data_IF_335890930472
#
_entry.id   IF_335890930472
#
_cell.length_a   1.000
_cell.length_b   1.000
_cell.length_c   1.000
_cell.angle_alpha   90.00
_cell.angle_beta   90.00
_cell.angle_gamma   90.00
#
_symmetry.space_group_name_H-M   'P 1'
#
loop_
_entity.id
_entity.type
_entity.pdbx_description
1 polymer ?
#
# COMPACT_ATOMS: atom_id res chain seq x y z
N UNK A 1 -34.89 -26.77 -21.37
CA UNK A 1 -33.47 -26.25 -21.00
C UNK A 1 -32.59 -26.41 -22.18
N UNK A 2 -32.07 -25.52 -22.68
CA UNK A 2 -30.28 -25.90 -23.48
C UNK A 2 -29.58 -26.28 -22.40
N UNK A 3 -28.80 -27.20 -22.35
CA UNK A 3 -27.85 -27.62 -21.55
C UNK A 3 -27.20 -26.04 -21.07
N UNK A 4 -26.29 -26.37 -20.01
CA UNK A 4 -25.26 -25.14 -19.65
C UNK A 4 -24.02 -25.37 -20.22
N UNK A 5 -23.69 -24.30 -21.56
CA UNK A 5 -22.72 -24.52 -21.84
C UNK A 5 -21.22 -24.86 -21.01
N UNK A 6 -20.46 -25.33 -20.97
CA UNK A 6 -19.55 -25.60 -20.53
C UNK A 6 -18.18 -24.79 -20.51
N UNK A 7 -17.88 -23.75 -19.91
CA UNK A 7 -16.82 -22.45 -20.39
C UNK A 7 -15.56 -22.69 -19.95
N UNK A 8 -15.53 -23.61 -19.95
CA UNK A 8 -13.87 -23.67 -19.02
C UNK A 8 -13.77 -24.94 -17.90
N UNK A 9 -13.25 -25.92 -17.89
CA UNK A 9 -12.42 -26.91 -16.97
C UNK A 9 -11.03 -26.91 -16.41
N UNK A 10 -10.63 -25.74 -15.66
CA UNK A 10 -9.18 -25.57 -15.37
C UNK A 10 -8.63 -26.88 -14.71
N UNK A 11 -7.34 -27.22 -15.52
CA UNK A 11 -6.93 -28.19 -14.77
C UNK A 11 -5.81 -27.71 -13.86
N UNK A 12 -5.82 -26.25 -13.22
CA UNK A 12 -4.75 -25.70 -12.69
C UNK A 12 -5.15 -24.60 -12.48
N UNK A 13 -4.48 -24.07 -11.33
CA UNK A 13 -5.10 -22.78 -10.51
C UNK A 13 -3.59 -21.66 -10.34
N UNK A 14 -3.51 -20.54 -9.90
CA UNK A 14 -3.14 -19.93 -9.48
C UNK A 14 -3.72 -18.45 -8.41
N UNK A 15 -3.01 -18.15 -7.46
CA UNK A 15 -3.40 -16.88 -6.63
C UNK A 15 -2.53 -16.31 -7.19
N UNK A 16 -3.10 -14.49 -7.32
CA UNK A 16 -2.43 -13.43 -8.13
C UNK A 16 -3.12 -12.20 -6.88
N UNK A 17 -1.81 -11.65 -6.79
CA UNK A 17 -2.54 -10.51 -5.68
C UNK A 17 -3.14 -9.14 -6.38
N UNK A 18 -3.87 -8.96 -6.71
CA UNK A 18 -3.88 -7.23 -7.98
C UNK A 18 -3.21 -6.29 -6.96
N UNK A 19 -2.85 -5.56 -7.12
CA UNK A 19 -2.26 -4.46 -6.72
C UNK A 19 -3.01 -3.71 -7.97
N UNK A 20 -3.07 -2.36 -6.63
CA UNK A 20 -4.08 -0.50 -7.42
C UNK A 20 -4.34 -1.12 -8.98
N UNK A 21 -3.07 -0.79 -9.73
CA UNK A 21 -3.06 -0.36 -10.96
C UNK A 21 -4.04 -1.60 -11.44
N UNK A 22 -4.14 -2.80 -11.01
CA UNK A 22 -4.67 -4.33 -11.80
C UNK A 22 -6.38 -4.05 -11.80
N UNK A 23 -6.81 -3.73 -10.49
CA UNK A 23 -7.89 -3.22 -9.88
C UNK A 23 -8.43 -2.21 -11.07
N UNK A 24 -7.96 -1.24 -11.50
CA UNK A 24 -8.21 -0.18 -11.85
C UNK A 24 -8.55 -0.59 -13.55
N UNK A 25 -7.80 -1.30 -13.87
CA UNK A 25 -7.63 -1.44 -15.40
C UNK A 25 -8.84 -2.56 -15.51
N UNK A 26 -9.03 -3.27 -14.62
CA UNK A 26 -10.42 -4.58 -14.65
C UNK A 26 -11.53 -3.50 -14.14
N UNK A 27 -11.24 -2.24 -13.87
CA UNK A 27 -12.51 -1.51 -13.64
C UNK A 27 -12.83 -1.00 -14.78
N UNK A 28 -11.37 -0.83 -15.99
CA UNK A 28 -12.12 -0.23 -17.29
C UNK A 28 -12.76 -1.33 -17.95
N UNK A 29 -11.73 -2.70 -17.84
CA UNK A 29 -12.80 -3.67 -18.78
C UNK A 29 -13.80 -3.52 -18.66
N UNK A 30 -14.87 -3.64 -17.43
CA UNK A 30 -16.22 -4.17 -16.94
C UNK A 30 -16.73 -2.69 -17.30
N UNK A 31 -16.25 -1.88 -17.15
CA UNK A 31 -16.96 -0.96 -17.23
C UNK A 31 -17.91 -0.59 -18.96
N UNK A 32 -16.88 -1.66 -20.15
CA UNK A 32 -17.56 -1.94 -21.52
C UNK A 32 -18.96 -2.90 -21.06
N UNK A 33 -19.29 -3.62 -20.42
CA UNK A 33 -20.28 -4.27 -20.19
C UNK A 33 -21.39 -4.13 -19.62
N UNK A 34 -20.88 -3.47 -18.11
CA UNK A 34 -21.77 -2.97 -17.28
C UNK A 34 -21.37 -2.03 -16.41
N UNK A 35 -22.99 -1.11 -15.88
CA UNK A 35 -22.78 -0.09 -14.97
C UNK A 35 -21.12 -0.08 -13.84
N UNK A 36 -19.99 0.72 -13.99
CA UNK A 36 -19.01 0.18 -12.85
C UNK A 36 -18.22 1.50 -12.41
N UNK A 37 -18.58 1.73 -11.27
CA UNK A 37 -18.20 2.70 -10.05
C UNK A 37 -16.59 2.84 -10.56
N UNK A 38 -15.94 3.86 -10.31
CA UNK A 38 -14.51 4.15 -10.24
C UNK A 38 -14.13 4.28 -9.22
N UNK A 39 -12.97 2.93 -9.20
CA UNK A 39 -12.15 2.39 -8.13
C UNK A 39 -13.47 0.81 -7.79
N UNK A 40 -14.45 0.20 -8.35
CA UNK A 40 -14.75 -0.94 -8.44
C UNK A 40 -14.49 -1.80 -7.47
N UNK A 41 -13.22 -2.46 -8.24
CA UNK A 41 -12.49 -3.29 -7.51
C UNK A 41 -11.84 -3.11 -6.39
N UNK A 42 -11.35 -2.03 -6.56
CA UNK A 42 -10.70 -1.21 -5.04
C UNK A 42 -11.58 -1.53 -3.86
N UNK A 43 -12.58 -0.64 -4.09
CA UNK A 43 -13.72 -0.74 -2.97
C UNK A 43 -14.48 -2.17 -2.57
N UNK A 44 -14.52 -2.61 -3.36
CA UNK A 44 -14.96 -4.17 -3.29
C UNK A 44 -13.61 -4.93 -2.12
N UNK A 45 -12.70 -4.74 -2.62
CA UNK A 45 -11.56 -5.71 -2.10
C UNK A 45 -11.58 -5.30 -0.07
N UNK A 46 -12.13 -3.96 0.03
CA UNK A 46 -11.81 -3.59 1.79
C UNK A 46 -13.11 -4.55 2.65
N UNK A 47 -14.23 -4.77 2.65
CA UNK A 47 -15.00 -5.25 3.29
C UNK A 47 -16.45 -5.90 2.47
N UNK A 48 -17.14 -6.59 3.21
CA UNK A 48 -18.51 -7.04 2.61
C UNK A 48 -19.34 -5.72 2.18
N UNK A 49 -19.71 -4.60 3.94
CA UNK A 49 -20.25 -3.36 3.62
C UNK A 49 -20.03 -2.40 2.89
N UNK A 50 -18.49 -2.23 2.48
CA UNK A 50 -17.96 -1.71 1.34
C UNK A 50 -18.10 -2.11 -0.54
N UNK A 51 -18.54 -3.58 -0.70
CA UNK A 51 -19.01 -4.51 -1.58
C UNK A 51 -20.55 -4.12 -1.75
N UNK A 52 -21.05 -4.01 -0.86
CA UNK A 52 -22.93 -3.77 -0.85
C UNK A 52 -22.84 -2.08 -1.30
N UNK A 53 -22.28 -1.62 -0.99
CA UNK A 53 -21.75 0.17 -1.21
C UNK A 53 -21.70 0.15 -2.65
N UNK A 54 -20.80 0.13 -2.99
CA UNK A 54 -20.63 -0.51 -4.45
C UNK A 54 -21.75 -0.78 -5.48
N UNK A 55 -22.50 -2.12 -5.21
CA UNK A 55 -23.86 -3.03 -5.62
C UNK A 55 -24.81 -1.65 -5.34
N UNK A 56 -24.80 -0.95 -4.58
CA UNK A 56 -25.82 -0.05 -4.28
C UNK A 56 -25.62 1.08 -5.12
N UNK A 57 -24.31 1.72 -5.17
CA UNK A 57 -24.16 2.93 -6.11
C UNK A 57 -24.18 2.69 -7.77
N UNK A 58 -23.89 1.55 -7.98
CA UNK A 58 -24.46 0.96 -9.42
C UNK A 58 -25.55 0.76 -9.85
N UNK A 59 -26.57 0.44 -8.15
CA UNK A 59 -27.98 -0.29 -8.86
C UNK A 59 -28.29 1.17 -9.41
N UNK A 60 -28.36 2.31 -8.13
CA UNK A 60 -28.76 3.84 -8.28
C UNK A 60 -28.50 4.42 -9.01
N UNK A 61 -27.12 4.90 -9.41
CA UNK A 61 -26.69 5.72 -10.59
C UNK A 61 -26.27 5.00 -11.89
N UNK A 62 -26.67 3.78 -12.44
CA UNK A 62 -26.40 3.38 -13.40
C UNK A 62 -25.12 3.94 -14.25
N UNK A 63 -25.38 3.66 -15.71
CA UNK A 63 -24.19 4.59 -16.49
C UNK A 63 -23.31 5.79 -16.23
N UNK A 64 -24.51 6.92 -15.39
CA UNK A 64 -23.67 8.15 -14.88
C UNK A 64 -22.69 8.16 -13.50
N UNK A 65 -21.73 6.99 -13.63
CA UNK A 65 -20.99 6.63 -12.34
C UNK A 65 -19.77 7.32 -12.51
N UNK A 66 -19.59 8.23 -13.89
CA UNK A 66 -17.84 8.92 -14.75
C UNK A 66 -17.53 9.68 -13.69
N UNK A 67 -15.82 9.41 -13.91
CA UNK A 67 -15.00 10.75 -12.94
C UNK A 67 -13.83 9.89 -12.16
N UNK A 68 -13.41 10.50 -11.32
CA UNK A 68 -12.07 9.88 -10.87
C UNK A 68 -12.53 8.93 -9.73
N UNK A 69 -11.82 8.32 -9.15
CA UNK A 69 -11.90 7.21 -7.93
C UNK A 69 -12.06 8.58 -6.78
N UNK A 70 -13.36 8.12 -5.82
CA UNK A 70 -13.85 9.17 -4.80
C UNK A 70 -12.96 8.88 -3.43
N UNK A 71 -12.03 8.40 -3.38
CA UNK A 71 -11.23 7.92 -2.64
C UNK A 71 -11.76 8.44 -0.96
N UNK A 72 -11.56 9.73 -0.93
CA UNK A 72 -12.51 9.95 0.63
C UNK A 72 -13.75 9.46 1.01
N UNK A 73 -14.60 10.02 -0.03
CA UNK A 73 -16.28 9.26 0.67
C UNK A 73 -15.88 7.97 0.69
N UNK A 74 -15.20 7.10 0.30
CA UNK A 74 -14.75 5.23 0.36
C UNK A 74 -14.36 5.50 1.45
N UNK A 75 -13.34 6.16 1.96
CA UNK A 75 -12.75 6.39 3.17
C UNK A 75 -13.57 6.81 4.51
N UNK A 76 -14.00 7.88 3.96
CA UNK A 76 -15.40 8.10 5.06
C UNK A 76 -16.14 7.19 5.66
N UNK A 77 -16.91 6.71 4.50
CA UNK A 77 -17.94 5.71 4.89
C UNK A 77 -17.50 3.99 5.37
N UNK A 78 -15.95 3.96 5.08
CA UNK A 78 -15.70 2.43 4.76
C UNK A 78 -14.00 2.49 5.37
N UNK A 79 -13.22 3.35 5.38
CA UNK A 79 -11.84 3.26 5.94
C UNK A 79 -11.53 3.43 7.53
N UNK A 80 -10.16 3.41 7.59
CA UNK A 80 -10.10 3.53 9.04
C UNK A 80 -10.14 5.43 9.61
N UNK A 81 -10.24 5.14 11.12
CA UNK A 81 -10.62 6.56 11.78
C UNK A 81 -9.73 6.80 12.81
N UNK A 82 -9.23 7.75 13.26
CA UNK A 82 -8.65 7.62 14.11
C UNK A 82 -8.97 7.39 15.18
N UNK A 83 -8.31 6.22 16.21
CA UNK A 83 -8.47 5.87 17.20
C UNK A 83 -8.46 4.14 16.94
N UNK A 84 -8.96 3.90 15.57
CA UNK A 84 -8.95 2.82 15.20
C UNK A 84 -7.21 1.75 15.03
N UNK A 85 -7.14 0.72 14.76
CA UNK A 85 -5.50 -0.16 14.46
C UNK A 85 -5.67 -0.59 13.18
N UNK A 86 -4.96 -0.43 12.38
CA UNK A 86 -4.51 -1.06 11.18
C UNK A 86 -3.19 -1.67 11.34
N UNK A 87 -3.67 -2.76 10.33
CA UNK A 87 -2.65 -3.79 10.16
C UNK A 87 -1.71 -3.23 9.13
N UNK A 88 -0.31 -3.32 9.08
CA UNK A 88 0.90 -3.03 7.78
C UNK A 88 1.10 -4.48 7.12
N UNK A 89 0.31 -4.79 6.10
CA UNK A 89 0.43 -6.16 5.19
C UNK A 89 1.18 -5.63 3.97
N UNK A 90 2.55 -6.45 3.94
CA UNK A 90 3.92 -5.66 3.62
C UNK A 90 3.78 -7.17 2.23
N UNK A 91 3.77 -7.12 1.25
CA UNK A 91 3.80 -8.44 0.21
C UNK A 91 5.37 -7.92 -0.11
N UNK A 92 5.51 -8.77 -0.54
CA UNK A 92 7.10 -9.40 -1.49
C UNK A 92 6.64 -9.99 -2.84
N UNK A 93 7.79 -9.46 -4.18
CA UNK A 93 7.40 -9.82 -5.54
C UNK A 93 7.38 -10.92 -5.60
N UNK A 94 7.61 -11.74 -4.50
CA UNK A 94 8.08 -13.30 -5.22
C UNK A 94 6.20 -13.94 -4.54
N UNK A 95 5.20 -13.10 -4.06
CA UNK A 95 4.20 -13.24 -3.55
C UNK A 95 3.42 -13.79 -2.05
N UNK A 96 4.54 -13.78 -1.31
CA UNK A 96 4.49 -13.64 0.13
C UNK A 96 3.81 -12.19 0.27
N UNK A 97 3.16 -12.73 1.61
CA UNK A 97 2.17 -11.53 2.58
C UNK A 97 3.05 -11.33 3.77
N UNK A 98 3.62 -10.72 4.59
CA UNK A 98 4.11 -10.18 5.88
C UNK A 98 3.58 -9.61 6.73
N UNK A 99 3.68 -9.51 7.49
CA UNK A 99 2.42 -8.19 8.63
C UNK A 99 3.55 -7.77 9.57
N UNK A 100 3.50 -6.86 9.02
CA UNK A 100 4.86 -5.74 9.81
C UNK A 100 4.28 -5.61 11.41
N UNK A 101 3.10 -5.70 11.38
CA UNK A 101 2.37 -5.49 12.87
C UNK A 101 1.12 -4.53 12.78
N UNK A 102 0.85 -3.56 13.65
CA UNK A 102 -0.65 -3.50 13.95
C UNK A 102 0.16 -1.61 14.25
N UNK A 103 -0.82 -1.14 14.23
CA UNK A 103 -0.36 0.68 14.74
C UNK A 103 -1.75 1.35 14.90
N UNK A 104 -1.88 2.03 15.63
CA UNK A 104 -2.79 3.13 15.82
C UNK A 104 -2.81 4.12 14.88
N UNK A 105 -3.71 4.83 14.70
CA UNK A 105 -4.02 5.97 13.37
C UNK A 105 -4.74 6.64 14.58
N UNK A 106 -3.40 7.73 14.15
CA UNK A 106 -3.18 9.17 15.14
C UNK A 106 -3.71 10.39 14.45
N UNK A 107 -3.73 9.89 12.85
CA UNK A 107 -4.23 11.34 12.28
C UNK A 107 -5.01 10.65 10.98
N UNK A 108 -5.92 11.38 10.47
CA UNK A 108 -6.27 11.29 9.06
C UNK A 108 -6.99 12.36 8.00
N UNK A 109 -6.17 12.41 7.16
CA UNK A 109 -5.99 14.05 6.29
C UNK A 109 -7.28 14.08 5.34
N UNK A 110 -8.11 14.61 4.66
CA UNK A 110 -8.53 15.14 3.44
C UNK A 110 -8.07 14.36 2.63
N UNK A 111 -6.57 14.67 2.58
CA UNK A 111 -6.16 14.54 1.15
C UNK A 111 -5.60 13.23 0.75
N UNK A 112 -6.21 12.23 1.67
CA UNK A 112 -6.26 10.20 1.64
C UNK A 112 -4.66 10.25 2.02
N UNK A 113 -3.95 10.87 3.21
CA UNK A 113 -3.04 10.86 4.34
C UNK A 113 -3.30 9.81 5.38
N UNK A 114 -2.86 8.85 6.01
CA UNK A 114 -3.34 8.24 7.10
C UNK A 114 -2.22 8.15 8.01
N UNK A 115 -2.06 8.51 9.15
CA UNK A 115 -0.64 8.32 10.19
C UNK A 115 -0.86 7.65 11.13
N UNK A 116 0.66 6.32 11.00
CA UNK A 116 0.14 4.99 12.02
C UNK A 116 1.50 5.23 12.82
N UNK A 117 0.64 5.17 14.09
CA UNK A 117 1.88 5.29 15.08
C UNK A 117 2.11 3.93 15.61
N UNK A 118 3.07 3.37 15.84
CA UNK A 118 3.46 1.84 16.61
C UNK A 118 4.81 2.18 17.65
N UNK A 119 4.24 1.55 18.72
CA UNK A 119 5.33 1.62 19.78
C UNK A 119 6.44 0.63 19.41
N UNK A 120 7.72 0.72 19.59
CA UNK A 120 8.81 -0.28 19.43
C UNK A 120 9.42 -0.70 20.69
N UNK A 121 9.36 -1.98 20.50
CA UNK A 121 10.18 -2.80 21.54
C UNK A 121 11.60 -2.98 21.26
N UNK A 122 12.11 -2.89 22.20
CA UNK A 122 13.91 -2.65 22.36
C UNK A 122 14.80 -3.91 21.94
N UNK A 123 15.63 -3.50 20.92
CA UNK A 123 16.75 -4.69 20.87
C UNK A 123 17.59 -4.82 19.51
N UNK A 124 18.56 -4.64 19.42
CA UNK A 124 18.58 -4.51 17.56
C UNK A 124 19.19 -3.16 17.90
N UNK A 125 19.21 -2.56 16.13
CA UNK A 125 18.96 -1.62 15.37
C UNK A 125 17.98 -1.61 14.07
N UNK A 126 17.44 -0.10 13.92
CA UNK A 126 16.84 0.09 12.90
C UNK A 126 17.38 -0.22 11.68
N UNK A 127 17.72 -1.57 11.01
CA UNK A 127 17.90 -1.60 9.54
C UNK A 127 18.44 -0.36 9.17
N UNK A 128 18.82 -0.81 7.83
CA UNK A 128 19.62 0.79 7.62
C UNK A 128 20.35 1.80 8.12
N UNK A 129 19.10 2.28 8.93
CA UNK A 129 19.62 3.07 9.65
C UNK A 129 21.33 3.43 10.69
N UNK A 130 21.28 1.38 11.65
CA UNK A 130 22.14 1.25 12.57
C UNK A 130 22.05 1.83 13.68
N UNK A 131 21.16 2.91 13.93
CA UNK A 131 20.42 3.54 15.18
C UNK A 131 19.80 2.39 15.43
N UNK A 132 20.11 2.61 17.55
CA UNK A 132 19.63 1.92 18.37
C UNK A 132 18.39 1.59 18.69
N UNK A 133 17.41 0.48 18.35
CA UNK A 133 16.32 0.07 18.58
C UNK A 133 15.99 0.36 20.28
N UNK A 134 15.79 1.05 20.55
CA UNK A 134 15.00 1.15 22.37
C UNK A 134 13.37 0.86 22.89
N UNK A 135 13.32 0.26 23.92
CA UNK A 135 12.07 0.09 24.37
C UNK A 135 11.29 1.48 24.62
N UNK A 136 10.01 2.14 24.01
CA UNK A 136 9.33 3.02 23.99
C UNK A 136 9.66 3.95 23.25
N UNK A 137 10.66 3.64 22.12
CA UNK A 137 10.70 4.48 20.80
C UNK A 137 9.24 4.34 20.26
N UNK A 138 9.08 5.31 19.48
CA UNK A 138 7.82 5.50 18.39
C UNK A 138 7.83 5.21 17.17
N UNK A 139 7.23 4.54 16.15
CA UNK A 139 7.66 4.66 14.63
C UNK A 139 6.14 4.67 14.06
N UNK A 140 6.07 6.68 13.52
CA UNK A 140 5.52 7.03 13.27
C UNK A 140 5.36 6.91 11.49
N UNK A 141 4.36 6.01 10.76
CA UNK A 141 4.27 5.92 9.68
C UNK A 141 3.40 6.27 8.50
N UNK A 142 3.66 7.30 7.15
CA UNK A 142 2.90 8.07 7.14
C UNK A 142 2.47 7.75 5.84
N UNK A 143 1.10 7.23 5.49
CA UNK A 143 0.70 5.98 4.24
C UNK A 143 -0.38 7.69 3.64
N UNK A 144 -0.45 7.01 2.18
CA UNK A 144 -1.20 8.25 1.55
C UNK A 144 -1.97 7.26 0.31
N UNK A 145 -2.93 6.72 0.20
CA UNK A 145 -3.65 6.34 -0.93
C UNK A 145 -2.87 6.66 -2.33
N UNK A 146 -2.45 5.75 -2.86
CA UNK A 146 -2.34 5.24 -4.75
C UNK A 146 -0.66 5.98 -4.37
N UNK A 147 0.13 6.23 -3.35
CA UNK A 147 1.52 6.67 -3.22
C UNK A 147 2.20 5.34 -3.45
N UNK A 148 3.43 5.33 -4.57
CA UNK A 148 4.46 4.76 -4.44
C UNK A 148 5.75 5.02 -3.59
N UNK A 149 5.41 5.30 -2.32
CA UNK A 149 6.50 5.40 -0.91
C UNK A 149 5.71 5.63 0.52
N UNK A 150 6.01 5.26 1.16
CA UNK A 150 5.47 5.99 2.31
C UNK A 150 6.66 6.05 3.18
N UNK A 151 7.07 7.47 4.16
CA UNK A 151 7.88 7.76 5.15
C UNK A 151 7.34 6.86 6.57
N UNK A 152 8.79 6.31 7.24
CA UNK A 152 8.52 6.20 8.64
C UNK A 152 9.69 6.98 9.45
N UNK A 153 9.31 8.00 10.36
CA UNK A 153 10.03 8.40 11.11
C UNK A 153 10.22 8.02 12.74
N UNK A 154 11.56 7.26 12.83
CA UNK A 154 11.71 6.96 14.12
C UNK A 154 11.84 8.08 15.40
N UNK A 155 11.66 7.82 16.31
CA UNK A 155 11.78 8.96 18.02
C UNK A 155 12.16 8.00 19.09
N UNK A 156 13.04 8.38 19.61
CA UNK A 156 13.31 7.97 21.42
C UNK A 156 11.83 8.25 22.05
N UNK A 157 11.82 7.60 23.22
CA UNK A 157 10.43 7.87 24.24
C UNK A 157 10.95 9.65 24.52
N UNK A 158 11.87 10.20 24.47
CA UNK A 158 11.89 11.66 25.26
C UNK A 158 11.51 12.40 23.28
N UNK A 159 11.69 11.45 22.37
CA UNK A 159 11.19 12.56 21.18
C UNK A 159 12.28 12.85 20.44
N UNK A 160 13.33 12.69 20.80
CA UNK A 160 14.16 12.94 19.86
C UNK A 160 13.92 11.92 18.27
N UNK A 161 14.84 12.85 17.25
CA UNK A 161 14.58 11.60 15.98
C UNK A 161 15.79 11.03 16.09
N UNK A 162 15.59 9.69 15.63
CA UNK A 162 16.28 8.39 15.01
C UNK A 162 16.77 7.90 14.12
N UNK A 163 16.07 9.00 13.22
CA UNK A 163 16.05 8.23 11.77
C UNK A 163 14.68 8.52 11.07
N UNK A 164 14.94 8.62 10.00
CA UNK A 164 13.87 7.98 8.46
C UNK A 164 14.00 7.32 7.66
N UNK A 165 13.07 5.95 7.79
CA UNK A 165 12.75 5.56 6.53
C UNK A 165 12.09 5.36 4.90
N UNK A 166 12.18 5.44 4.00
CA UNK A 166 11.17 6.06 3.31
C UNK A 166 11.44 4.39 2.30
N UNK A 167 10.08 3.71 2.35
CA UNK A 167 10.08 2.54 1.49
C UNK A 167 9.42 2.57 0.06
N UNK A 168 10.18 2.12 -1.03
CA UNK A 168 9.33 2.58 -1.94
C UNK A 168 8.66 1.16 -2.72
N UNK A 169 7.27 1.16 -2.94
CA UNK A 169 6.63 0.40 -3.09
C UNK A 169 5.54 0.52 -4.19
N UNK A 170 5.05 -0.50 -4.99
CA UNK A 170 3.65 -0.45 -5.47
C UNK A 170 2.61 0.58 -4.57
N UNK A 171 1.49 1.33 -5.34
CA UNK A 171 0.87 1.99 -4.71
C UNK A 171 0.11 1.77 -3.80
N UNK A 172 0.08 2.36 -2.52
CA UNK A 172 -0.41 2.31 -1.23
C UNK A 172 -1.72 2.12 -1.69
N UNK A 173 -2.76 1.42 -1.09
CA UNK A 173 -4.30 1.19 -0.54
C UNK A 173 -4.54 0.67 0.71
N UNK A 174 -5.19 1.67 1.03
CA UNK A 174 -5.54 2.04 2.57
C UNK A 174 -7.35 1.32 2.63
N UNK A 175 -6.78 -0.26 3.38
CA UNK A 175 -7.93 -0.59 3.41
C UNK A 175 -8.58 -0.15 5.28
N UNK A 176 -9.72 -0.93 5.71
CA UNK A 176 -10.38 -0.54 6.55
C UNK A 176 -9.64 -1.30 7.74
N UNK A 177 -9.04 -2.25 7.70
CA UNK A 177 -8.33 -3.28 8.85
C UNK A 177 -6.79 -3.19 8.63
N UNK A 178 -6.28 -2.40 7.40
CA UNK A 178 -4.88 -2.68 6.16
C UNK A 178 -4.28 -1.11 5.76
N UNK A 179 -3.27 -1.76 5.58
CA UNK A 179 -2.58 -1.04 4.71
C UNK A 179 -1.91 -1.59 3.86
N UNK A 180 -2.20 -1.93 1.99
CA UNK A 180 -1.25 -3.29 1.66
C UNK A 180 -0.76 -2.32 0.60
N UNK A 181 0.36 -2.92 0.22
CA UNK A 181 1.10 -2.83 -1.20
C UNK A 181 2.27 -4.22 -0.88
N UNK A 182 2.77 -3.65 -2.20
CA UNK A 182 4.12 -5.04 -2.79
C UNK A 182 5.70 -3.80 -2.63
N UNK A 183 5.82 -4.48 -1.54
CA UNK A 183 7.62 -3.78 -1.74
C UNK A 183 8.22 -3.80 -2.83
N UNK A 184 9.30 -2.99 -3.21
CA UNK A 184 10.03 -2.86 -4.23
C UNK A 184 11.51 -3.06 -3.78
N UNK A 185 11.86 -3.42 -2.94
CA UNK A 185 13.38 -3.43 -2.06
C UNK A 185 14.03 -2.29 -1.92
N UNK A 186 13.96 -1.15 -2.98
CA UNK A 186 14.46 0.20 -2.91
C UNK A 186 14.18 0.73 -2.01
N UNK A 187 15.04 1.36 -0.78
CA UNK A 187 14.38 2.42 -0.05
C UNK A 187 15.25 3.64 -0.06
N UNK A 188 14.64 4.91 0.60
CA UNK A 188 16.01 6.02 1.32
C UNK A 188 15.63 6.26 2.57
N UNK A 189 16.98 6.19 3.42
CA UNK A 189 16.82 6.34 4.75
C UNK A 189 17.53 7.72 5.08
N UNK A 190 17.37 8.59 5.60
CA UNK A 190 17.56 9.84 6.60
C UNK A 190 18.13 9.53 7.74
N UNK A 191 19.17 9.34 7.65
CA UNK A 191 20.40 9.10 9.16
C UNK A 191 19.75 10.48 10.24
N UNK A 192 20.01 10.46 11.83
CA UNK A 192 20.22 11.44 12.83
C UNK A 192 21.10 12.64 12.19
N UNK A 193 22.14 12.83 11.89
CA UNK A 193 22.72 13.46 11.13
C UNK A 193 22.46 14.32 10.17
N UNK A 194 21.57 13.81 9.50
CA UNK A 194 20.95 14.42 8.12
C UNK A 194 21.40 14.01 6.81
N UNK A 195 22.31 12.90 7.00
CA UNK A 195 22.60 11.72 5.90
C UNK A 195 21.80 11.13 5.45
N UNK A 196 21.63 11.40 3.98
CA UNK A 196 20.67 10.90 2.61
C UNK A 196 21.10 9.96 1.81
N UNK A 197 21.11 8.62 1.84
CA UNK A 197 21.31 7.36 1.24
C UNK A 197 20.38 6.62 0.81
N UNK A 198 20.47 6.25 -0.86
CA UNK A 198 19.63 4.98 -1.19
C UNK A 198 20.10 3.81 -0.83
N UNK A 199 19.53 2.85 -0.60
CA UNK A 199 20.13 1.17 -0.22
C UNK A 199 19.25 0.30 -0.97
N UNK A 200 19.56 -0.63 -0.87
CA UNK A 200 19.16 -2.11 -1.24
C UNK A 200 18.50 -2.22 -2.59
N UNK A 201 19.06 -1.18 -3.70
CA UNK A 201 19.55 -1.42 -5.04
C UNK A 201 19.94 -2.77 -6.13
N UNK A 202 20.85 -3.37 -5.22
CA UNK A 202 20.99 -4.77 -5.33
C UNK A 202 20.15 -5.96 -5.15
N UNK A 203 19.39 -6.02 -4.27
CA UNK A 203 18.03 -6.66 -3.87
C UNK A 203 17.08 -6.41 -5.10
N UNK A 204 16.77 -5.42 -5.47
CA UNK A 204 15.79 -5.19 -6.49
C UNK A 204 16.40 -5.79 -7.72
N UNK A 205 17.51 -5.35 -8.03
CA UNK A 205 18.39 -6.46 -9.41
C UNK A 205 17.97 -7.66 -8.75
N UNK A 206 18.43 -8.37 -7.90
CA UNK A 206 18.48 -9.64 -7.67
C UNK A 206 17.07 -10.56 -8.47
N UNK A 207 15.41 -9.00 -7.81
CA UNK A 207 14.55 -9.81 -7.86
C UNK A 207 13.96 -9.74 -9.60
N UNK A 208 14.91 -8.80 -10.04
CA UNK A 208 14.39 -8.59 -11.86
C UNK A 208 14.66 -10.31 -12.36
N UNK A 209 16.63 -9.67 -11.96
CA UNK A 209 16.77 -11.68 -12.30
C UNK A 209 16.31 -13.14 -12.28
N UNK A 210 15.59 -12.62 -10.84
CA UNK A 210 14.95 -14.18 -10.66
C UNK A 210 13.45 -13.71 -11.43
N UNK A 211 13.29 -12.78 -12.01
CA UNK A 211 11.65 -13.20 -13.00
C UNK A 211 10.70 -11.93 -11.71
N UNK A 212 10.71 -12.10 -10.67
CA UNK A 212 9.92 -11.46 -9.92
C UNK A 212 9.33 -10.40 -9.85
N UNK A 213 10.52 -9.42 -10.45
CA UNK A 213 9.74 -8.14 -11.26
C UNK A 213 10.03 -7.85 -12.57
N UNK A 214 9.62 -7.34 -13.07
CA UNK A 214 9.80 -6.79 -14.57
C UNK A 214 10.80 -5.33 -14.63
N UNK A 215 11.49 -5.28 -15.93
CA UNK A 215 12.74 -4.43 -15.68
C UNK A 215 12.16 -3.14 -15.76
N UNK A 216 10.62 -2.92 -16.19
CA UNK A 216 9.80 -1.77 -16.01
C UNK A 216 9.38 -1.41 -14.96
N UNK A 217 9.17 -1.89 -13.80
CA UNK A 217 9.12 -1.81 -12.48
C UNK A 217 9.96 -1.38 -11.51
N UNK A 218 11.67 -1.80 -12.00
CA UNK A 218 12.30 -1.83 -11.33
C UNK A 218 12.76 -0.25 -11.78
N UNK A 219 13.01 -0.12 -12.97
CA UNK A 219 13.12 1.22 -13.79
C UNK A 219 12.19 2.78 -12.79
N UNK A 220 10.91 2.42 -12.66
CA UNK A 220 9.86 3.19 -11.75
C UNK A 220 10.25 3.13 -10.44
N UNK A 221 11.26 2.40 -10.11
CA UNK A 221 11.25 2.33 -8.30
C UNK A 221 12.66 3.38 -7.91
N UNK A 222 13.23 2.98 -9.32
CA UNK A 222 14.65 3.66 -8.65
C UNK A 222 14.25 5.08 -9.14
N UNK A 223 13.31 5.49 -10.30
CA UNK A 223 13.35 6.68 -10.50
C UNK A 223 12.27 7.46 -9.63
N UNK A 224 11.62 6.45 -8.97
CA UNK A 224 10.42 7.49 -7.25
C UNK A 224 11.94 7.43 -6.58
N UNK A 225 12.78 6.22 -6.28
CA UNK A 225 13.58 6.45 -4.77
C UNK A 225 14.64 8.00 -4.90
N UNK A 226 15.22 8.12 -6.52
CA UNK A 226 15.68 9.59 -6.84
C UNK A 226 15.34 10.84 -6.56
N UNK A 227 13.70 10.44 -6.88
CA UNK A 227 13.41 12.00 -6.58
C UNK A 227 12.87 12.07 -4.70
N UNK A 228 12.71 10.93 -4.39
CA UNK A 228 12.60 11.16 -2.69
C UNK A 228 13.77 11.62 -2.44
N UNK A 229 14.97 11.33 -2.56
CA UNK A 229 16.65 11.37 -2.08
C UNK A 229 17.24 13.07 -2.53
N UNK A 230 16.63 13.52 -3.32
CA UNK A 230 16.49 14.77 -3.87
C UNK A 230 15.73 15.74 -3.18
N UNK A 231 14.84 15.19 -2.55
CA UNK A 231 13.78 16.36 -1.96
C UNK A 231 13.66 16.08 -0.39
N UNK A 232 14.22 15.07 0.26
CA UNK A 232 14.36 15.23 1.89
C UNK A 232 15.67 15.61 2.17
#
# INVERSE_FOLDING_TARGET
>A
PEPVREVASPTAGAWLWFGRESRFALDGIRREVTATMPGHHRTKAGTEAASAGVDFAEALCGDDLGGEFPFAVVADQFGPHEGDYVRIDHGKPAGRRIVLGEGEVVERDDDGTLAVEREMTGGGTYDALGTRRESGDTALTKFREGRWWYPTTYRSADGEHKGTYVNVCTPVELFPDSVCYVDLHVDVIKQPDGTVERVDDDELDAAVEAGELSEELAEKARSVASSIERAI
#
